data_IF_395725519158
#
_entry.id   IF_395725519158
#
_cell.length_a   1.000
_cell.length_b   1.000
_cell.length_c   1.000
_cell.angle_alpha   90.00
_cell.angle_beta   90.00
_cell.angle_gamma   90.00
#
_symmetry.space_group_name_H-M   'P 1'
#
loop_
_entity.id
_entity.type
_entity.pdbx_description
1 polymer ?
#
# COMPACT_ATOMS: atom_id res chain seq x y z
N UNK A 1 -24.77 -8.94 8.51
CA UNK A 1 -25.59 -8.91 7.96
C UNK A 1 -25.54 -9.24 6.47
N UNK A 2 -26.42 -9.17 5.26
CA UNK A 2 -26.32 -9.48 4.32
C UNK A 2 -25.90 -8.08 3.07
N UNK A 3 -25.01 -8.72 2.69
CA UNK A 3 -23.99 -7.57 1.79
C UNK A 3 -24.85 -6.78 0.76
N UNK A 4 -24.71 -5.59 0.36
CA UNK A 4 -26.46 -4.57 -0.15
C UNK A 4 -26.09 -4.80 -1.68
N UNK A 5 -27.12 -4.85 -2.39
CA UNK A 5 -26.71 -5.77 -4.07
C UNK A 5 -26.18 -4.74 -4.62
N UNK A 6 -25.22 -5.48 -5.31
CA UNK A 6 -24.19 -4.56 -6.33
C UNK A 6 -24.20 -5.34 -7.81
N UNK A 7 -22.96 -4.48 -8.35
CA UNK A 7 -22.95 -5.29 -9.43
C UNK A 7 -21.26 -5.35 -9.45
N UNK A 8 -20.52 -5.06 -8.14
CA UNK A 8 -19.36 -5.07 -8.04
C UNK A 8 -18.79 -6.81 -8.75
N UNK A 9 -17.58 -6.76 -9.35
CA UNK A 9 -17.22 -8.41 -10.03
C UNK A 9 -16.01 -8.09 -8.81
N UNK A 10 -15.42 -9.25 -8.27
CA UNK A 10 -14.66 -9.95 -7.67
C UNK A 10 -13.44 -10.74 -8.09
N UNK A 11 -12.14 -10.73 -7.73
CA UNK A 11 -11.02 -11.73 -8.38
C UNK A 11 -10.22 -12.10 -7.19
N UNK A 12 -9.68 -13.13 -7.17
CA UNK A 12 -8.90 -13.69 -6.26
C UNK A 12 -7.58 -12.93 -6.26
N UNK A 13 -6.66 -12.25 -5.47
CA UNK A 13 -5.50 -11.69 -5.43
C UNK A 13 -4.54 -12.58 -5.20
N UNK A 14 -3.92 -13.04 -6.44
CA UNK A 14 -3.29 -14.11 -6.45
C UNK A 14 -3.74 -15.16 -6.00
N UNK A 15 -2.45 -15.73 -5.54
CA UNK A 15 -2.72 -16.99 -4.34
C UNK A 15 -3.00 -16.83 -2.99
N UNK A 16 -3.14 -15.93 -2.52
CA UNK A 16 -3.02 -15.53 -1.34
C UNK A 16 -4.73 -15.87 -0.65
N UNK A 17 -5.27 -16.93 -1.47
CA UNK A 17 -7.03 -16.86 -1.22
C UNK A 17 -7.75 -15.96 -0.92
N UNK A 18 -7.52 -14.49 -0.77
CA UNK A 18 -8.83 -13.38 -1.02
C UNK A 18 -9.42 -13.34 -1.74
N UNK A 19 -10.29 -13.21 -1.90
CA UNK A 19 -11.37 -12.49 -2.58
C UNK A 19 -11.30 -10.77 -2.78
N UNK A 20 -11.59 -10.10 -3.59
CA UNK A 20 -10.78 -8.35 -3.34
C UNK A 20 -12.35 -8.42 -4.76
N UNK A 21 -12.57 -7.00 -4.40
CA UNK A 21 -13.21 -6.24 -5.36
C UNK A 21 -12.69 -6.03 -6.36
N UNK A 22 -12.90 -5.74 -7.90
CA UNK A 22 -11.92 -5.41 -9.24
C UNK A 22 -11.28 -3.99 -9.01
N UNK A 23 -12.38 -3.02 -8.66
CA UNK A 23 -11.62 -1.42 -8.04
C UNK A 23 -11.68 -1.59 -6.30
N UNK A 24 -10.18 -0.92 -6.35
CA UNK A 24 -10.13 -0.17 -4.82
C UNK A 24 -10.06 0.88 -4.68
N UNK A 25 -10.28 1.34 -3.33
CA UNK A 25 -10.35 2.48 -2.98
C UNK A 25 -9.28 3.01 -2.35
N UNK A 26 -8.25 4.17 -2.84
CA UNK A 26 -6.96 3.94 -2.26
C UNK A 26 -6.86 5.72 -1.65
N UNK A 27 -6.29 6.35 -0.08
CA UNK A 27 -6.67 7.54 0.47
C UNK A 27 -5.82 8.35 0.44
N UNK A 28 -4.30 8.32 -0.76
CA UNK A 28 -3.32 9.09 -1.00
C UNK A 28 -3.54 10.12 -0.84
N UNK A 29 -4.41 10.79 -1.89
CA UNK A 29 -4.66 12.76 -1.70
C UNK A 29 -5.65 13.07 -1.13
N UNK A 30 -6.56 12.34 -0.52
CA UNK A 30 -7.65 12.83 -0.33
C UNK A 30 -7.44 12.72 1.25
N UNK A 31 -7.50 11.58 2.23
CA UNK A 31 -7.53 11.35 3.37
C UNK A 31 -6.69 12.56 4.62
N UNK A 32 -6.94 13.14 5.18
CA UNK A 32 -6.15 14.02 5.93
C UNK A 32 -5.81 15.38 5.69
N UNK A 33 -5.97 15.20 4.08
CA UNK A 33 -4.81 16.63 3.42
C UNK A 33 -6.52 17.40 2.84
N UNK A 34 -7.67 16.65 2.50
CA UNK A 34 -8.87 17.39 2.01
C UNK A 34 -9.63 17.39 2.29
N UNK A 35 -9.81 15.80 3.25
CA UNK A 35 -10.96 15.50 3.70
C UNK A 35 -10.64 15.16 4.84
N UNK A 36 -11.35 15.24 6.05
CA UNK A 36 -11.69 14.79 7.57
C UNK A 36 -11.96 13.85 8.01
N UNK A 37 -12.16 13.35 8.57
CA UNK A 37 -12.83 11.80 9.58
C UNK A 37 -13.98 11.45 9.12
N UNK A 38 -15.51 12.28 9.14
CA UNK A 38 -16.13 12.02 9.20
C UNK A 38 -16.98 11.76 7.32
N UNK A 39 -15.96 12.88 6.69
CA UNK A 39 -16.11 12.75 5.61
C UNK A 39 -15.37 11.33 4.57
N UNK A 40 -14.52 11.41 5.53
CA UNK A 40 -13.65 10.01 4.96
C UNK A 40 -14.01 8.78 5.61
N UNK A 41 -15.39 8.38 6.62
CA UNK A 41 -16.22 7.51 6.82
C UNK A 41 -17.18 7.58 5.84
N UNK A 42 -18.10 8.48 5.07
CA UNK A 42 -19.07 8.29 4.92
C UNK A 42 -18.76 8.22 3.13
N UNK A 43 -17.72 8.50 2.77
CA UNK A 43 -17.28 7.80 1.46
C UNK A 43 -16.64 6.13 1.37
N UNK A 44 -15.96 5.50 2.45
CA UNK A 44 -15.93 4.70 2.96
C UNK A 44 -17.00 3.63 2.59
N UNK A 45 -17.92 3.71 3.56
CA UNK A 45 -19.27 3.30 4.02
C UNK A 45 -20.38 3.65 2.53
N UNK A 46 -20.26 4.49 1.54
CA UNK A 46 -20.78 4.35 0.05
C UNK A 46 -19.80 3.73 -0.82
N UNK A 47 -18.52 3.75 -0.92
CA UNK A 47 -17.85 2.19 -1.30
C UNK A 47 -18.21 0.81 -0.83
N UNK A 48 -18.60 0.71 0.09
CA UNK A 48 -18.78 -0.86 0.68
C UNK A 48 -19.83 -0.88 0.29
N UNK A 49 -21.03 0.01 0.50
CA UNK A 49 -22.00 -0.64 -0.01
C UNK A 49 -22.67 -0.28 -1.49
N UNK A 50 -21.30 -0.10 -2.22
CA UNK A 50 -21.50 -0.38 -3.64
C UNK A 50 -20.57 -1.80 -3.43
N UNK A 51 -20.27 -2.51 -2.87
CA UNK A 51 -19.46 -4.27 -3.33
C UNK A 51 -17.54 -3.72 -2.82
N UNK A 52 -17.25 -2.88 -3.05
CA UNK A 52 -15.75 -2.18 -2.47
C UNK A 52 -15.29 -2.83 -1.20
N UNK A 53 -14.45 -4.09 -1.17
CA UNK A 53 -13.95 -4.23 -0.12
C UNK A 53 -12.55 -4.20 -0.09
N UNK A 54 -12.07 -3.57 -0.87
CA UNK A 54 -10.51 -3.74 -1.22
C UNK A 54 -10.06 -2.17 -1.00
N UNK A 55 -9.24 -1.67 0.03
CA UNK A 55 -8.92 -0.17 0.26
C UNK A 55 -7.50 -0.32 0.13
N UNK A 56 -7.10 0.30 -0.48
CA UNK A 56 -5.41 0.93 -0.33
C UNK A 56 -4.93 2.02 0.67
N UNK A 57 -3.60 1.66 1.21
CA UNK A 57 -3.14 2.94 1.94
C UNK A 57 -1.81 2.67 2.06
N UNK A 58 -0.86 4.18 2.53
CA UNK A 58 0.34 3.68 2.88
C UNK A 58 1.00 4.41 4.36
N UNK A 59 1.80 3.93 4.73
CA UNK A 59 2.92 4.60 5.95
C UNK A 59 3.15 6.01 5.59
N UNK A 60 3.31 6.21 4.22
CA UNK A 60 3.74 8.01 4.07
C UNK A 60 2.56 8.89 3.81
N UNK A 61 1.38 8.33 3.42
CA UNK A 61 0.38 9.15 2.83
C UNK A 61 -0.23 10.26 4.01
N UNK A 62 -0.33 11.53 3.77
CA UNK A 62 -0.37 12.42 4.80
C UNK A 62 0.75 12.39 6.04
N UNK A 63 1.96 11.85 5.84
CA UNK A 63 2.65 11.75 7.09
C UNK A 63 2.23 10.85 8.29
N UNK A 64 1.67 9.77 7.77
CA UNK A 64 1.06 8.52 8.48
C UNK A 64 -0.50 9.12 9.06
N UNK A 65 -1.31 10.07 8.53
CA UNK A 65 -2.30 10.76 8.89
C UNK A 65 -3.46 9.83 8.89
N UNK A 66 -3.29 9.78 7.43
CA UNK A 66 -4.16 8.52 6.62
C UNK A 66 -4.44 7.53 6.58
N UNK A 67 -3.45 6.55 7.44
CA UNK A 67 -3.73 5.27 8.46
C UNK A 67 -4.55 5.27 9.60
N UNK A 68 -4.11 6.35 10.63
CA UNK A 68 -4.77 6.83 11.41
C UNK A 68 -6.21 7.09 11.22
N UNK A 69 -7.05 7.94 10.40
CA UNK A 69 -8.11 8.12 9.79
C UNK A 69 -8.92 7.18 8.94
N UNK A 70 -8.44 6.13 8.21
CA UNK A 70 -8.68 4.79 7.75
C UNK A 70 -9.35 3.64 8.99
N UNK A 71 -7.96 3.91 10.09
CA UNK A 71 -8.24 2.85 10.89
C UNK A 71 -9.56 3.21 11.85
N UNK A 72 -9.65 4.53 12.63
CA UNK A 72 -11.00 4.99 13.33
C UNK A 72 -12.02 4.65 12.65
N UNK A 73 -12.19 5.27 10.60
CA UNK A 73 -13.30 5.00 9.45
C UNK A 73 -13.87 3.60 10.07
N UNK A 74 -12.89 2.49 10.09
CA UNK A 74 -12.55 0.68 10.16
C UNK A 74 -13.08 0.13 11.25
N UNK A 75 -13.03 0.71 12.62
CA UNK A 75 -13.68 0.37 14.23
C UNK A 75 -14.92 1.29 14.08
N UNK A 76 -15.52 2.26 13.74
CA UNK A 76 -16.70 3.14 13.27
C UNK A 76 -17.35 2.32 12.92
N UNK A 77 -17.04 1.72 11.59
CA UNK A 77 -17.81 1.27 10.72
C UNK A 77 -18.24 -0.26 11.44
N UNK A 78 -17.23 -1.16 12.26
CA UNK A 78 -17.40 -2.45 12.98
C UNK A 78 -18.15 -2.31 14.58
N UNK A 79 -18.29 -0.67 14.79
CA UNK A 79 -19.28 -0.39 15.73
C UNK A 79 -20.41 -0.61 15.73
N UNK A 80 -20.81 0.18 14.12
CA UNK A 80 -21.86 1.08 13.64
C UNK A 80 -22.68 -0.35 13.05
N UNK A 81 -21.72 -1.65 12.99
CA UNK A 81 -22.18 -2.74 12.41
C UNK A 81 -22.56 -2.86 10.54
N UNK A 82 -22.03 -1.82 10.55
CA UNK A 82 -21.47 -1.74 8.43
C UNK A 82 -20.70 -2.99 8.37
N UNK A 83 -20.07 -2.91 8.48
CA UNK A 83 -19.13 -4.33 7.72
C UNK A 83 -18.77 -5.42 9.47
N UNK A 84 -18.33 -6.05 8.96
CA UNK A 84 -17.53 -7.19 9.95
C UNK A 84 -15.86 -6.97 9.44
N UNK A 85 -14.79 -7.52 10.01
CA UNK A 85 -13.51 -7.35 10.44
C UNK A 85 -12.95 -8.29 8.98
N UNK A 86 -13.67 -9.51 8.66
CA UNK A 86 -13.78 -10.20 7.23
C UNK A 86 -14.00 -9.69 6.30
N UNK A 87 -15.24 -8.54 6.29
CA UNK A 87 -15.70 -8.25 5.27
C UNK A 87 -14.70 -6.87 3.86
N UNK A 88 -13.66 -6.89 5.00
CA UNK A 88 -12.43 -5.72 4.06
C UNK A 88 -10.97 -6.64 3.81
N UNK A 89 -10.57 -6.13 3.11
CA UNK A 89 -9.74 -6.08 2.99
C UNK A 89 -8.76 -4.77 2.38
N UNK A 90 -7.37 -4.84 3.52
CA UNK A 90 -6.62 -3.46 3.48
C UNK A 90 -5.23 -3.85 2.65
N UNK A 91 -5.07 -3.43 1.61
CA UNK A 91 -3.22 -3.28 0.96
C UNK A 91 -2.47 -1.79 2.19
N UNK A 92 -1.62 -2.28 2.61
CA UNK A 92 -0.92 -1.82 3.45
C UNK A 92 0.49 -1.36 2.46
N UNK A 93 0.86 -0.68 2.01
CA UNK A 93 2.57 0.00 1.26
C UNK A 93 3.59 0.40 2.77
N UNK A 94 4.37 -0.58 3.13
CA UNK A 94 5.27 0.22 4.25
C UNK A 94 6.39 -0.30 3.73
N UNK A 95 7.84 0.87 4.19
CA UNK A 95 8.99 0.92 3.90
C UNK A 95 9.96 1.20 2.33
N UNK A 96 9.03 2.86 2.66
CA UNK A 96 9.08 3.30 1.51
C UNK A 96 10.50 4.23 1.91
N UNK A 97 10.69 4.63 3.24
CA UNK A 97 11.86 4.83 3.39
C UNK A 97 13.29 4.09 3.01
N UNK A 98 13.05 2.84 3.19
CA UNK A 98 13.78 1.55 2.79
C UNK A 98 14.03 2.00 0.84
N UNK A 99 12.81 1.93 0.94
CA UNK A 99 12.60 1.83 -1.11
C UNK A 99 13.10 3.33 -1.44
N UNK A 100 12.90 4.30 -0.88
CA UNK A 100 13.91 5.36 -1.52
C UNK A 100 15.27 5.68 -1.13
N UNK A 101 16.11 4.94 0.02
CA UNK A 101 17.23 4.57 0.40
C UNK A 101 18.03 3.39 -1.13
N UNK A 102 17.35 2.91 -1.04
CA UNK A 102 17.44 1.49 -2.16
C UNK A 102 17.27 2.66 -3.76
N UNK A 103 16.66 3.13 -4.08
CA UNK A 103 16.71 3.70 -5.12
C UNK A 103 17.77 5.05 -5.35
N UNK A 104 18.00 5.35 -3.83
CA UNK A 104 19.08 6.54 -3.99
C UNK A 104 20.70 5.60 -4.68
N UNK A 105 20.28 4.98 -3.78
CA UNK A 105 21.98 3.93 -4.02
C UNK A 105 21.52 3.30 -5.62
N UNK A 106 20.49 3.23 -6.50
CA UNK A 106 20.72 2.53 -7.76
C UNK A 106 20.91 3.85 -8.39
N UNK A 107 20.88 5.14 -8.15
CA UNK A 107 20.58 6.02 -8.64
C UNK A 107 22.41 6.36 -8.89
N UNK A 108 23.16 6.33 -7.66
CA UNK A 108 24.57 5.82 -7.80
C UNK A 108 25.06 4.74 -8.18
N UNK A 109 24.40 3.95 -8.58
CA UNK A 109 25.16 2.98 -9.27
C UNK A 109 24.99 2.94 -10.81
N UNK A 110 23.43 3.24 -11.22
CA UNK A 110 23.45 3.89 -12.55
C UNK A 110 24.07 5.52 -13.23
N UNK A 111 24.48 6.25 -11.81
CA UNK A 111 25.73 7.28 -12.83
C UNK A 111 26.93 6.94 -13.19
N UNK A 112 27.56 5.65 -11.79
CA UNK A 112 28.83 4.90 -12.41
C UNK A 112 28.88 4.37 -13.98
N UNK A 113 27.16 4.20 -14.95
CA UNK A 113 27.60 3.56 -16.02
C UNK A 113 27.11 4.58 -16.88
N UNK A 114 26.46 5.85 -16.32
CA UNK A 114 26.11 7.23 -17.18
C UNK A 114 24.67 6.98 -17.83
N UNK A 115 23.90 5.91 -17.18
CA UNK A 115 22.33 5.93 -17.25
C UNK A 115 21.89 6.79 -16.60
N UNK A 116 20.63 7.56 -17.93
CA UNK A 116 19.42 7.74 -17.11
C UNK A 116 18.60 7.33 -17.53
N UNK A 117 17.25 7.23 -16.96
CA UNK A 117 16.10 6.94 -17.25
C UNK A 117 15.18 7.01 -18.33
N UNK A 118 15.66 7.83 -19.45
CA UNK A 118 15.05 7.85 -20.88
C UNK A 118 15.65 6.74 -21.49
N UNK A 119 16.77 6.18 -21.67
CA UNK A 119 17.71 5.59 -22.52
C UNK A 119 18.31 3.98 -21.88
N UNK A 120 17.60 3.38 -20.96
CA UNK A 120 18.26 2.13 -20.24
C UNK A 120 18.29 1.07 -20.77
N UNK A 121 17.41 0.98 -22.43
CA UNK A 121 18.22 -0.25 -23.56
C UNK A 121 19.49 0.11 -23.86
N UNK A 122 20.05 1.20 -24.04
CA UNK A 122 21.25 1.63 -24.54
C UNK A 122 22.54 1.61 -23.88
N UNK A 123 22.33 1.17 -22.41
CA UNK A 123 23.39 0.58 -21.02
C UNK A 123 23.10 -0.69 -21.09
N UNK A 124 22.37 -1.39 -21.82
CA UNK A 124 22.60 -3.35 -21.75
C UNK A 124 23.91 -3.98 -21.17
N UNK A 125 24.63 -3.03 -22.60
CA UNK A 125 25.94 -3.81 -23.01
C UNK A 125 27.03 -2.98 -21.76
N UNK A 126 26.86 -2.08 -20.94
CA UNK A 126 27.29 -1.62 -20.14
C UNK A 126 27.18 -2.09 -18.67
N UNK A 127 26.62 -2.85 -18.47
CA UNK A 127 26.27 -3.83 -17.09
C UNK A 127 26.85 -4.99 -16.85
N UNK A 128 28.01 -4.53 -16.60
CA UNK A 128 29.23 -5.49 -15.95
C UNK A 128 28.34 -6.76 -14.82
N UNK A 129 28.98 -8.29 -14.89
CA UNK A 129 28.87 -9.02 -13.82
C UNK A 129 28.92 -8.14 -12.66
N UNK A 130 29.78 -7.31 -12.46
CA UNK A 130 30.13 -6.49 -10.91
C UNK A 130 28.74 -5.47 -10.93
N UNK A 131 28.58 -4.62 -12.09
CA UNK A 131 27.26 -4.34 -11.49
C UNK A 131 25.98 -4.59 -11.39
N UNK A 132 25.86 -5.70 -12.39
CA UNK A 132 24.91 -6.78 -11.80
C UNK A 132 24.62 -7.25 -10.59
N UNK A 133 26.38 -7.68 -9.83
CA UNK A 133 25.84 -8.28 -8.39
C UNK A 133 25.76 -6.74 -7.88
N UNK A 134 25.87 -5.49 -7.97
CA UNK A 134 25.41 -4.19 -7.42
C UNK A 134 24.40 -3.96 -6.90
N UNK A 135 23.62 -4.28 -8.52
CA UNK A 135 22.17 -4.26 -8.81
C UNK A 135 21.33 -5.31 -7.83
N UNK A 136 21.53 -6.50 -8.06
CA UNK A 136 21.40 -7.68 -6.93
C UNK A 136 21.14 -7.81 -5.65
N UNK A 137 22.25 -6.78 -4.97
CA UNK A 137 22.84 -6.42 -3.75
C UNK A 137 21.70 -5.28 -3.14
N UNK A 138 21.88 -4.62 -3.67
CA UNK A 138 20.46 -3.74 -3.69
C UNK A 138 19.02 -4.12 -3.82
N UNK A 139 18.26 -5.20 -4.86
CA UNK A 139 17.43 -5.34 -5.00
C UNK A 139 16.74 -6.84 -4.94
N UNK A 140 16.72 -7.23 -3.50
CA UNK A 140 16.34 -8.55 -3.45
C UNK A 140 14.62 -8.75 -3.87
N UNK A 141 14.45 -8.64 -5.23
CA UNK A 141 13.49 -8.66 -5.89
C UNK A 141 12.33 -9.84 -5.75
N UNK A 142 12.43 -10.04 -4.51
CA UNK A 142 11.66 -11.52 -3.75
C UNK A 142 11.01 -10.49 -2.48
N UNK A 143 9.41 -10.36 -2.64
CA UNK A 143 8.57 -10.38 -1.31
C UNK A 143 8.98 -11.15 -0.48
N UNK A 144 9.46 -11.09 0.61
CA UNK A 144 9.60 -11.89 1.86
C UNK A 144 8.52 -11.60 3.05
N UNK A 145 7.68 -13.05 3.24
CA UNK A 145 6.84 -12.68 4.64
C UNK A 145 8.16 -12.21 5.85
N UNK A 146 7.48 -10.91 5.71
CA UNK A 146 7.81 -10.33 7.48
C UNK A 146 7.39 -11.26 8.59
N UNK A 147 8.27 -12.01 9.40
CA UNK A 147 7.86 -12.62 10.54
C UNK A 147 7.45 -12.14 11.69
N UNK A 148 7.97 -11.09 11.75
CA UNK A 148 7.47 -10.07 12.85
C UNK A 148 7.15 -8.49 12.02
N UNK A 149 6.08 -7.68 12.81
CA UNK A 149 5.42 -6.42 12.03
C UNK A 149 6.60 -5.68 12.18
N UNK A 150 6.81 -4.55 11.07
CA UNK A 150 7.97 -3.40 10.84
C UNK A 150 7.60 -2.62 12.24
N UNK A 151 9.14 -2.37 13.14
CA UNK A 151 8.94 -1.50 14.24
C UNK A 151 8.37 -0.68 14.32
N UNK A 152 8.88 0.57 12.99
CA UNK A 152 7.78 1.93 12.65
C UNK A 152 6.51 1.69 12.78
N UNK A 153 5.75 0.62 12.25
CA UNK A 153 4.43 0.28 12.52
C UNK A 153 4.10 0.13 13.47
N UNK A 154 4.83 -0.82 14.47
CA UNK A 154 4.73 -1.08 16.07
C UNK A 154 4.52 0.05 17.12
N UNK A 155 5.64 0.76 16.63
CA UNK A 155 5.58 2.00 17.28
C UNK A 155 4.17 3.15 16.60
N UNK A 156 4.04 3.04 15.66
CA UNK A 156 2.51 3.79 15.48
C UNK A 156 1.53 3.20 15.81
N UNK A 157 1.19 2.43 15.72
CA UNK A 157 0.20 1.14 16.14
C UNK A 157 -0.36 1.79 17.88
N UNK A 158 0.98 1.40 18.43
CA UNK A 158 0.84 1.60 20.00
C UNK A 158 -0.08 2.59 20.79
N UNK A 159 0.56 4.10 19.63
CA UNK A 159 -0.22 5.12 20.21
C UNK A 159 -1.24 5.13 20.11
N UNK A 160 -2.07 4.14 19.72
CA UNK A 160 -3.84 3.98 19.93
C UNK A 160 -3.92 2.21 20.43
N UNK A 161 -3.58 1.94 21.22
CA UNK A 161 -3.99 0.96 22.40
C UNK A 161 -3.75 1.18 24.03
#
# INVERSE_FOLDING_TARGET
MAAPAHNMKYRYLGDSGLLVSTLSFGSWVSFSNQIGFDQAYEILVHAYKHGVNFFDNAEVYAEGQSEVIMGQCIQRGIDEGVWTREDLVEMLSNGFDERVEKTRKLEEVAKEIGASNLKALEFIDKITPEIREKVDAIVQFVPQLLPTPDPNLVRIRSKFT
#
